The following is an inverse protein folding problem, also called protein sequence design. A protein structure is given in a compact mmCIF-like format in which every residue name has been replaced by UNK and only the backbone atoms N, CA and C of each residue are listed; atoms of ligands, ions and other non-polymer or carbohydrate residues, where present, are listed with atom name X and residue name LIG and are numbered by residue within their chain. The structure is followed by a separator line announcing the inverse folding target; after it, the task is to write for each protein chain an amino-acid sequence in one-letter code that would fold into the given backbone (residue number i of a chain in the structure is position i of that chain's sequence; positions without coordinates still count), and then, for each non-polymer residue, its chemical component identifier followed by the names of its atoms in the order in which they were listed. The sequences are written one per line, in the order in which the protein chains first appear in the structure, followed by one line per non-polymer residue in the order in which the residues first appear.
data_IF_613021762324
#
_entry.id   IF_613021762324
#
_cell.length_a   1.000
_cell.length_b   1.000
_cell.length_c   1.000
_cell.angle_alpha   90.00
_cell.angle_beta   90.00
_cell.angle_gamma   90.00
#
_symmetry.space_group_name_H-M   'P 1'
#
loop_
_entity.id
_entity.type
_entity.pdbx_description
1 polymer ?
#
# COMPACT_ATOMS: atom_id res chain seq x y z
N UNK A 1 5.32 -12.96 0.71
CA UNK A 1 4.08 -13.88 0.01
C UNK A 1 3.68 -13.48 -1.33
N UNK A 2 3.88 -14.36 -2.53
CA UNK A 2 2.87 -13.75 -3.84
C UNK A 2 1.03 -13.70 -3.45
N UNK A 3 1.16 -12.23 -3.88
CA UNK A 3 -0.23 -11.98 -4.06
C UNK A 3 -1.11 -13.06 -4.80
N UNK A 4 -2.08 -13.58 -3.96
CA UNK A 4 -3.55 -14.46 -4.90
C UNK A 4 -3.87 -13.28 -5.78
N UNK A 5 -3.63 -12.11 -5.69
CA UNK A 5 -4.99 -11.06 -6.88
C UNK A 5 -4.52 -11.56 -8.03
N UNK A 6 -3.54 -11.62 -8.68
CA UNK A 6 -3.27 -11.77 -10.38
C UNK A 6 -4.31 -13.63 -10.67
N UNK A 7 -4.44 -14.51 -9.97
CA UNK A 7 -5.12 -15.48 -9.76
C UNK A 7 -6.51 -15.24 -9.95
N UNK A 8 -6.95 -14.49 -9.31
CA UNK A 8 -8.71 -13.94 -8.72
C UNK A 8 -8.88 -13.62 -10.45
N UNK A 9 -8.11 -12.24 -10.81
CA UNK A 9 -7.98 -11.56 -11.99
C UNK A 9 -8.70 -12.76 -13.21
N UNK A 10 -7.83 -13.45 -13.17
CA UNK A 10 -7.51 -14.42 -14.66
C UNK A 10 -9.34 -15.12 -14.10
N UNK A 11 -9.45 -15.39 -13.01
CA UNK A 11 -10.97 -16.32 -12.78
C UNK A 11 -11.78 -15.48 -13.15
N UNK A 12 -11.98 -14.41 -12.61
CA UNK A 12 -12.99 -13.17 -13.22
C UNK A 12 -12.53 -12.75 -14.83
N UNK A 13 -11.86 -13.58 -15.42
CA UNK A 13 -11.76 -13.10 -17.09
C UNK A 13 -10.87 -11.86 -17.25
N UNK A 14 -10.10 -11.28 -16.68
CA UNK A 14 -9.26 -10.57 -17.06
C UNK A 14 -7.79 -11.12 -17.71
N UNK A 15 -7.78 -10.12 -18.65
CA UNK A 15 -6.44 -10.43 -19.42
C UNK A 15 -5.47 -10.04 -18.75
N UNK A 16 -4.34 -10.72 -18.18
CA UNK A 16 -3.12 -10.47 -17.71
C UNK A 16 -1.61 -10.58 -18.64
N UNK A 17 -0.93 -8.90 -18.73
CA UNK A 17 0.11 -9.65 -19.13
C UNK A 17 0.97 -9.23 -17.94
N UNK A 18 1.82 -10.18 -17.89
CA UNK A 18 3.23 -10.12 -16.98
C UNK A 18 4.24 -9.40 -17.52
N UNK A 19 4.49 -8.12 -16.97
CA UNK A 19 5.89 -7.31 -17.42
C UNK A 19 6.40 -6.79 -15.95
N UNK A 20 7.81 -6.04 -16.24
CA UNK A 20 8.18 -5.60 -14.96
C UNK A 20 7.86 -3.72 -15.33
N UNK A 21 7.33 -3.75 -14.02
CA UNK A 21 6.93 -1.88 -14.20
C UNK A 21 8.09 -1.44 -13.14
N UNK A 22 7.91 -0.19 -13.76
CA UNK A 22 9.14 0.47 -12.75
C UNK A 22 8.53 1.48 -12.00
N UNK A 23 7.36 1.83 -11.42
CA UNK A 23 6.34 1.98 -10.38
C UNK A 23 4.63 1.22 -10.59
N UNK A 24 4.27 0.97 -9.50
CA UNK A 24 2.92 0.30 -8.97
C UNK A 24 2.90 -0.89 -9.15
N UNK A 25 2.34 -2.08 -8.68
CA UNK A 25 2.04 -3.15 -8.93
C UNK A 25 1.24 -3.83 -9.88
N UNK A 26 0.35 -3.22 -10.18
CA UNK A 26 -0.49 -3.20 -11.34
C UNK A 26 -1.06 -2.08 -12.51
N UNK A 27 -0.83 -1.95 -13.69
CA UNK A 27 -1.43 -1.15 -14.44
C UNK A 27 -2.36 -1.42 -15.66
N UNK A 28 -3.67 -0.46 -15.38
CA UNK A 28 -4.62 -0.99 -16.58
C UNK A 28 -4.87 -0.10 -17.34
N UNK A 29 -4.31 1.21 -17.40
CA UNK A 29 -4.26 2.18 -18.60
C UNK A 29 -2.71 2.70 -18.50
N UNK A 30 -2.82 3.50 -19.60
CA UNK A 30 -1.53 4.58 -19.62
C UNK A 30 -2.05 5.54 -18.28
N UNK A 31 -2.92 5.45 -17.83
CA UNK A 31 -3.69 7.14 -17.05
C UNK A 31 -3.81 6.29 -15.81
N UNK A 32 -4.24 4.55 -15.20
CA UNK A 32 -4.59 4.09 -14.03
C UNK A 32 -3.26 2.90 -13.89
N UNK A 33 -2.66 3.33 -12.24
CA UNK A 33 -2.30 2.22 -11.91
C UNK A 33 -2.49 1.96 -10.14
N UNK A 34 -2.35 0.60 -10.05
CA UNK A 34 -2.68 0.61 -8.48
C UNK A 34 -1.09 -0.28 -7.99
N UNK A 35 -1.22 0.48 -6.74
CA UNK A 35 0.05 -0.21 -5.56
C UNK A 35 -0.95 -0.86 -4.48
N UNK A 36 -0.44 -2.16 -4.22
CA UNK A 36 -1.17 -2.75 -3.00
C UNK A 36 -0.25 -2.83 -2.03
N UNK A 37 -0.38 -2.66 -0.97
CA UNK A 37 0.60 -2.35 0.31
C UNK A 37 -0.29 -3.64 1.72
N UNK A 38 0.44 -4.32 2.17
CA UNK A 38 -0.37 -4.82 3.54
C UNK A 38 0.01 -3.51 4.91
N UNK A 39 -1.33 -3.92 5.35
CA UNK A 39 -0.96 -3.07 6.75
C UNK A 39 0.70 -3.10 7.26
N UNK A 40 0.97 -4.54 7.40
CA UNK A 40 2.39 -4.42 8.00
C UNK A 40 3.43 -3.85 7.33
N UNK A 41 3.65 -4.05 5.52
CA UNK A 41 4.46 -2.91 4.86
C UNK A 41 4.51 -1.73 4.99
N UNK A 42 2.78 -1.28 5.18
CA UNK A 42 2.20 0.14 5.28
C UNK A 42 3.21 0.88 6.83
N UNK A 43 3.20 -0.24 7.77
CA UNK A 43 3.83 0.39 9.03
C UNK A 43 4.90 0.14 9.47
N UNK A 44 5.81 -0.88 8.51
CA UNK A 44 6.88 -0.97 8.67
C UNK A 44 8.21 -0.01 7.89
N UNK A 45 7.65 0.59 6.80
CA UNK A 45 7.71 1.60 5.96
C UNK A 45 7.59 2.95 6.85
N UNK A 46 6.16 3.30 7.42
CA UNK A 46 6.26 4.49 7.84
C UNK A 46 7.08 4.76 9.33
N UNK A 47 7.87 3.88 10.07
CA UNK A 47 8.83 3.80 10.42
C UNK A 47 9.29 4.97 10.24
N UNK A 48 10.15 4.66 8.80
CA UNK A 48 11.11 4.79 8.08
C UNK A 48 10.26 6.35 7.43
N UNK A 49 9.10 6.69 7.13
CA UNK A 49 8.49 7.41 6.88
C UNK A 49 8.92 8.09 4.84
N UNK A 50 10.03 8.08 4.74
CA UNK A 50 10.75 8.35 3.39
C UNK A 50 10.37 7.43 2.29
N UNK A 51 10.82 6.50 2.87
CA UNK A 51 10.43 5.09 1.96
C UNK A 51 9.31 5.11 0.93
N UNK A 52 7.99 4.94 1.96
CA UNK A 52 6.23 4.95 1.69
C UNK A 52 5.94 6.46 0.97
N UNK A 53 6.49 7.57 1.58
CA UNK A 53 5.89 8.90 0.33
C UNK A 53 6.92 8.96 -0.84
N UNK A 54 8.03 8.06 -0.77
CA UNK A 54 8.71 8.36 -2.28
C UNK A 54 8.36 7.70 -3.35
N UNK A 55 7.50 6.31 -2.66
CA UNK A 55 7.30 5.34 -3.58
C UNK A 55 5.65 6.04 -4.44
N UNK A 56 4.75 6.38 -3.28
CA UNK A 56 3.53 6.52 -3.33
C UNK A 56 3.70 8.25 -4.43
N UNK A 57 4.64 9.37 -4.23
CA UNK A 57 5.23 10.04 -4.84
C UNK A 57 5.50 9.69 -6.55
N UNK A 58 6.30 8.72 -6.65
CA UNK A 58 6.86 7.90 -8.24
C UNK A 58 5.69 7.55 -8.72
N UNK A 59 4.44 6.69 -8.25
CA UNK A 59 3.23 6.71 -8.76
C UNK A 59 2.22 7.72 -9.22
N UNK A 60 2.14 8.64 -8.27
CA UNK A 60 1.13 9.32 -8.93
C UNK A 60 2.35 10.60 -9.47
N UNK A 61 3.32 10.47 -10.27
CA UNK A 61 4.11 11.24 -11.13
C UNK A 61 3.69 10.73 -12.90
N UNK A 62 3.77 9.23 -12.34
CA UNK A 62 4.07 8.46 -13.29
C UNK A 62 2.34 8.12 -14.10
N UNK A 63 1.29 8.54 -13.49
CA UNK A 63 0.00 7.86 -13.70
C UNK A 63 -0.93 8.89 -13.37
N UNK A 64 -1.85 9.29 -14.23
CA UNK A 64 -2.86 10.62 -13.81
C UNK A 64 -3.97 9.72 -12.90
N UNK A 65 -3.88 8.49 -12.41
CA UNK A 65 -5.21 8.46 -11.36
C UNK A 65 -4.30 7.14 -10.52
N UNK A 66 -3.63 7.45 -9.76
CA UNK A 66 -2.54 6.13 -8.89
C UNK A 66 -3.67 5.89 -7.92
N UNK A 67 -4.10 4.58 -7.21
CA UNK A 67 -4.66 4.01 -6.61
C UNK A 67 -4.01 3.16 -6.04
N UNK A 68 -4.24 3.41 -4.34
CA UNK A 68 -3.48 2.66 -3.32
C UNK A 68 -4.37 1.94 -2.74
N UNK A 69 -4.27 0.10 -2.52
CA UNK A 69 -5.10 -0.90 -1.57
C UNK A 69 -4.16 -0.77 -0.44
N UNK A 70 -4.88 -0.91 0.56
CA UNK A 70 -4.11 -1.24 1.82
C UNK A 70 -5.36 -2.38 2.31
N UNK A 71 -4.40 -3.93 2.47
CA UNK A 71 -5.02 -4.61 2.81
C UNK A 71 -4.34 -5.10 4.34
N UNK A 72 -5.13 -6.15 4.85
CA UNK A 72 -5.51 -7.17 6.27
C UNK A 72 -6.19 -6.45 7.18
N UNK A 73 -6.32 -7.46 8.32
CA UNK A 73 -7.21 -7.49 9.07
C UNK A 73 -7.02 -6.28 10.04
N UNK A 74 -8.12 -5.27 10.55
CA UNK A 74 -8.08 -4.42 11.42
C UNK A 74 -7.08 -2.91 11.53
N UNK A 75 -7.22 -1.98 10.32
CA UNK A 75 -6.84 -1.07 10.28
C UNK A 75 -7.27 -0.17 11.94
N UNK A 76 -8.23 -0.61 12.31
CA UNK A 76 -8.55 0.31 13.70
C UNK A 76 -8.33 -0.24 14.85
N UNK A 77 -7.78 -1.49 14.84
CA UNK A 77 -7.52 -2.69 16.40
C UNK A 77 -6.06 -1.75 16.35
N UNK A 78 -5.56 -1.61 15.43
CA UNK A 78 -3.81 -1.29 15.52
C UNK A 78 -3.20 -0.03 15.67
N UNK A 79 -4.33 0.91 15.35
CA UNK A 79 -4.70 2.56 15.32
C UNK A 79 -4.25 2.92 17.19
N UNK A 80 -5.17 1.83 18.30
CA UNK A 80 -4.95 2.06 19.74
C UNK A 80 -4.13 1.39 20.27
N UNK A 81 -3.22 0.37 19.86
CA UNK A 81 -2.02 -0.74 20.47
C UNK A 81 -1.26 -0.36 20.23
N UNK A 82 -0.67 0.78 19.33
CA UNK A 82 1.05 1.20 18.98
C UNK A 82 1.05 3.01 19.35
N UNK A 83 0.09 3.68 19.88
CA UNK A 83 0.67 4.90 20.67
C UNK A 83 0.97 4.36 22.08
N UNK A 84 2.18 5.08 22.37
CA UNK A 84 2.48 4.32 23.62
C UNK A 84 1.91 5.78 24.30
N UNK A 85 0.76 5.39 25.00
CA UNK A 85 0.41 6.57 26.21
C UNK A 85 1.23 6.87 27.53
N UNK A 86 2.82 7.26 26.90
CA UNK A 86 3.67 7.55 28.28
C UNK A 86 4.10 8.88 27.78
N UNK A 87 3.31 10.13 27.97
CA UNK A 87 3.58 11.10 27.76
C UNK A 87 2.58 11.85 28.19
N UNK A 88 2.40 12.81 29.70
CA UNK A 88 1.29 13.54 30.10
C UNK A 88 0.69 12.50 31.48
N UNK A 89 1.67 12.22 32.57
CA UNK A 89 0.90 12.34 33.61
C UNK A 89 1.62 12.31 34.59
N UNK A 90 2.21 13.49 35.38
CA UNK A 90 3.29 14.17 36.14
C UNK A 90 2.98 15.56 36.37
N UNK A 91 1.60 15.64 37.14
CA UNK A 91 1.52 16.80 38.05
C UNK A 91 2.26 16.13 40.18
N UNK A 92 3.10 16.43 40.29
CA UNK A 92 3.22 16.55 41.44
C UNK A 92 4.71 16.26 41.71
#
# INVERSE_FOLDING_TARGET
MRSRVPEALVKLGAEIEISTLKTGDYVVSDRVAFERKTVDDVFATLIERRELFSQLMDLAKSYRKPILIIEGEDIFFFSGRRMNPKSDTGFS
#
